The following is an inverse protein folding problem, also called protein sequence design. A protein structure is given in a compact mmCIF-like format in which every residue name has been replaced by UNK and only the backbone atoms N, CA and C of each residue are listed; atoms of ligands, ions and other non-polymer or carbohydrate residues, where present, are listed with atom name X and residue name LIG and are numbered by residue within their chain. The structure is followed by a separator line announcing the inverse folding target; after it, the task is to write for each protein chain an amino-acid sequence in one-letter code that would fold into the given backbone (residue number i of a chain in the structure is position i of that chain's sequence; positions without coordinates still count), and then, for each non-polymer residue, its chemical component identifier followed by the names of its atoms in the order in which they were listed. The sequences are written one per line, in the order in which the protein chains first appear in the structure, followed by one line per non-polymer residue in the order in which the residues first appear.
data_IF_228084024672
#
_entry.id   IF_228084024672
#
_cell.length_a   1.000
_cell.length_b   1.000
_cell.length_c   1.000
_cell.angle_alpha   90.00
_cell.angle_beta   90.00
_cell.angle_gamma   90.00
#
_symmetry.space_group_name_H-M   'P 1'
#
loop_
_entity.id
_entity.type
_entity.pdbx_description
1 polymer ?
#
# COMPACT_ATOMS: atom_id res chain seq x y z
N UNK A 1 -21.02 -17.95 13.33
CA UNK A 1 -20.26 -18.33 12.82
C UNK A 1 -19.38 -19.11 14.52
N UNK A 2 -18.92 -19.47 14.42
CA UNK A 2 -18.31 -20.57 15.67
C UNK A 2 -17.52 -19.79 15.80
N UNK A 3 -17.53 -19.57 17.24
CA UNK A 3 -16.43 -18.53 17.73
C UNK A 3 -15.17 -19.00 18.37
N UNK A 4 -14.46 -19.55 18.32
CA UNK A 4 -13.32 -20.69 18.00
C UNK A 4 -12.61 -20.96 17.31
N UNK A 5 -13.27 -20.78 16.08
CA UNK A 5 -12.43 -20.84 15.17
C UNK A 5 -11.10 -20.09 14.68
N UNK A 6 -11.54 -18.93 15.19
CA UNK A 6 -9.50 -18.06 15.03
C UNK A 6 -8.87 -18.65 15.72
N UNK A 7 -9.28 -19.03 17.32
CA UNK A 7 -8.49 -20.22 18.14
C UNK A 7 -7.56 -21.44 17.29
N UNK A 8 -8.41 -22.12 16.43
CA UNK A 8 -8.16 -23.37 16.21
C UNK A 8 -7.10 -22.83 14.97
N UNK A 9 -7.16 -21.72 14.16
CA UNK A 9 -6.54 -21.15 13.19
C UNK A 9 -5.18 -21.09 13.63
N UNK A 10 -5.20 -20.22 14.49
CA UNK A 10 -3.98 -19.74 15.24
C UNK A 10 -3.33 -20.76 15.89
N UNK A 11 -3.73 -22.12 16.11
CA UNK A 11 -3.10 -22.71 17.03
C UNK A 11 -2.19 -23.80 15.82
N UNK A 12 -3.31 -24.13 14.91
CA UNK A 12 -2.76 -24.98 13.82
C UNK A 12 -1.07 -24.04 13.46
N UNK A 13 -1.17 -22.50 12.86
CA UNK A 13 -0.20 -21.60 12.39
C UNK A 13 0.61 -21.88 13.62
N UNK A 14 0.43 -22.12 14.99
CA UNK A 14 1.63 -21.65 15.68
C UNK A 14 2.78 -23.37 16.02
N UNK A 15 1.88 -23.98 15.62
CA UNK A 15 2.41 -25.35 15.79
C UNK A 15 3.03 -25.79 14.36
N UNK A 16 2.77 -24.98 13.45
CA UNK A 16 3.56 -25.12 12.42
C UNK A 16 5.14 -24.05 11.80
N UNK A 17 5.20 -23.49 13.34
CA UNK A 17 6.86 -22.53 13.49
C UNK A 17 6.36 -21.27 12.78
N UNK A 18 5.26 -20.69 12.90
CA UNK A 18 5.50 -19.62 12.08
C UNK A 18 5.56 -18.16 12.81
N UNK A 19 5.72 -18.55 14.13
CA UNK A 19 6.00 -17.35 15.39
C UNK A 19 7.39 -16.89 15.46
N UNK A 20 8.14 -18.79 15.89
CA UNK A 20 9.15 -18.67 16.15
C UNK A 20 10.14 -20.29 15.56
N UNK A 21 10.95 -19.97 15.15
CA UNK A 21 11.65 -20.97 13.71
C UNK A 21 12.39 -22.14 14.59
N UNK A 22 11.83 -22.00 15.83
CA UNK A 22 12.83 -23.66 16.82
C UNK A 22 11.10 -24.18 16.53
N UNK A 23 11.73 -25.43 17.27
CA UNK A 23 10.24 -26.54 18.05
C UNK A 23 10.17 -25.29 18.98
N UNK A 24 8.27 -25.73 18.78
CA UNK A 24 7.67 -24.91 19.90
C UNK A 24 6.66 -25.83 20.41
N UNK A 25 6.44 -25.36 22.50
CA UNK A 25 5.52 -26.27 22.99
C UNK A 25 4.14 -24.95 22.39
N UNK A 26 3.31 -25.04 22.49
CA UNK A 26 1.92 -25.05 22.67
C UNK A 26 0.94 -25.24 23.76
N UNK A 27 0.69 -24.48 24.52
CA UNK A 27 -0.71 -24.93 25.21
C UNK A 27 -1.80 -23.90 25.86
N UNK A 28 -2.93 -24.05 25.12
CA UNK A 28 -4.31 -23.48 24.82
C UNK A 28 -4.35 -23.00 26.52
N UNK A 29 -5.12 -22.13 26.70
CA UNK A 29 -6.03 -21.69 27.77
C UNK A 29 -5.12 -21.81 29.30
N UNK A 30 -4.34 -20.64 28.66
CA UNK A 30 -3.23 -20.76 30.14
C UNK A 30 -3.36 -19.48 30.84
N UNK A 31 -3.69 -19.63 31.90
CA UNK A 31 -3.99 -18.36 32.96
C UNK A 31 -2.25 -17.73 33.68
N UNK A 32 -2.92 -16.55 33.84
CA UNK A 32 -1.95 -15.70 34.37
C UNK A 32 -2.71 -14.27 34.72
N UNK A 33 -2.40 -14.10 35.84
CA UNK A 33 -2.61 -13.21 36.96
C UNK A 33 -4.32 -13.73 36.88
N UNK A 34 -4.91 -13.00 36.58
CA UNK A 34 -6.44 -12.98 36.55
C UNK A 34 -6.84 -13.23 35.21
N UNK A 35 -6.13 -13.46 34.21
CA UNK A 35 -7.07 -13.92 33.06
C UNK A 35 -6.28 -15.30 32.39
N UNK A 36 -7.07 -15.73 31.37
CA UNK A 36 -7.19 -16.76 31.20
C UNK A 36 -6.33 -16.02 29.54
N UNK A 37 -5.52 -16.22 28.98
CA UNK A 37 -4.78 -16.24 27.37
C UNK A 37 -5.27 -17.29 26.73
N UNK A 38 -5.33 -17.23 25.37
CA UNK A 38 -5.85 -18.23 24.32
C UNK A 38 -4.81 -18.81 24.48
N UNK A 39 -3.46 -18.95 24.25
CA UNK A 39 -2.14 -19.21 24.34
C UNK A 39 -0.93 -18.53 24.77
N UNK A 40 -0.25 -19.90 25.65
CA UNK A 40 1.20 -20.00 25.85
C UNK A 40 1.82 -20.57 25.00
N UNK A 41 3.06 -19.84 25.03
CA UNK A 41 4.02 -20.53 23.96
C UNK A 41 5.68 -20.95 24.55
N UNK A 42 6.34 -21.53 24.43
CA UNK A 42 7.72 -21.97 24.60
C UNK A 42 8.42 -22.35 23.52
N UNK A 43 9.45 -22.00 23.50
CA UNK A 43 10.41 -22.01 22.15
C UNK A 43 11.75 -21.36 22.75
N UNK A 44 12.75 -22.37 22.78
CA UNK A 44 13.69 -22.45 23.69
C UNK A 44 13.90 -21.42 25.00
N UNK A 45 14.38 -20.46 24.92
CA UNK A 45 14.45 -19.53 26.64
C UNK A 45 13.11 -18.61 25.93
N UNK A 46 12.71 -18.44 24.62
CA UNK A 46 11.47 -17.72 24.61
C UNK A 46 10.32 -17.99 25.17
N UNK A 47 9.47 -17.47 26.05
CA UNK A 47 8.23 -17.72 26.36
C UNK A 47 6.84 -16.67 26.05
N UNK A 48 6.31 -16.92 25.59
CA UNK A 48 4.99 -16.07 24.92
C UNK A 48 3.79 -16.07 25.56
N UNK A 49 2.96 -15.05 25.60
CA UNK A 49 1.45 -15.44 25.79
C UNK A 49 0.86 -14.66 24.44
N UNK A 50 -0.30 -15.14 24.20
CA UNK A 50 -0.39 -14.60 23.24
C UNK A 50 -2.12 -14.91 22.99
N UNK A 51 -2.98 -13.22 22.73
CA UNK A 51 -4.82 -13.34 22.65
C UNK A 51 -5.20 -13.11 21.29
N UNK A 52 -6.10 -13.86 21.34
CA UNK A 52 -6.76 -14.35 19.59
C UNK A 52 -7.57 -13.19 19.83
N UNK A 53 -8.12 -12.83 18.61
CA UNK A 53 -9.39 -11.71 18.34
C UNK A 53 -9.76 -12.15 16.90
N UNK A 54 -10.82 -12.52 16.87
CA UNK A 54 -11.16 -12.84 15.30
C UNK A 54 -12.32 -11.47 14.71
N UNK A 55 -12.00 -11.28 13.62
CA UNK A 55 -11.87 -9.50 12.96
C UNK A 55 -13.17 -10.04 12.10
N UNK A 56 -13.93 -9.57 11.32
CA UNK A 56 -15.57 -9.79 10.74
C UNK A 56 -16.08 -8.45 10.58
N UNK A 57 -15.80 -7.19 11.27
CA UNK A 57 -16.47 -6.00 10.87
C UNK A 57 -15.58 -5.35 10.03
N UNK A 58 -16.06 -5.22 8.48
CA UNK A 58 -14.91 -4.73 7.26
C UNK A 58 -16.25 -3.10 6.87
N UNK A 59 -15.48 -2.23 6.68
CA UNK A 59 -16.34 -1.19 5.53
C UNK A 59 -15.06 -0.69 4.60
N UNK A 60 -15.60 -0.62 3.29
CA UNK A 60 -14.35 -0.16 2.00
C UNK A 60 -13.26 -0.46 2.61
N UNK A 61 -12.61 -1.87 2.62
CA UNK A 61 -11.43 -2.53 2.76
C UNK A 61 -10.85 -2.40 4.14
N UNK A 62 -11.79 -1.72 5.06
CA UNK A 62 -10.88 -1.50 6.65
C UNK A 62 -11.67 -2.40 7.57
N UNK A 63 -10.90 -2.57 8.14
CA UNK A 63 -11.54 -4.33 9.06
C UNK A 63 -11.27 -3.52 10.56
N UNK A 64 -12.41 -3.44 11.10
CA UNK A 64 -11.70 -2.89 12.80
C UNK A 64 -12.67 -4.17 13.78
N UNK A 65 -11.76 -3.37 15.09
CA UNK A 65 -12.43 -4.53 16.14
C UNK A 65 -12.64 -3.62 17.30
N UNK A 66 -13.38 -3.71 18.13
CA UNK A 66 -14.38 -4.37 18.27
C UNK A 66 -15.62 -4.41 18.08
N UNK A 67 -16.56 -5.56 17.26
CA UNK A 67 -17.72 -5.30 16.45
C UNK A 67 -18.47 -4.68 17.61
N UNK A 68 -18.90 -4.82 18.69
CA UNK A 68 -19.46 -4.76 20.17
C UNK A 68 -18.93 -4.41 21.19
N UNK A 69 -18.82 -3.70 22.31
CA UNK A 69 -17.92 -2.98 23.71
C UNK A 69 -17.39 -4.37 25.04
N UNK A 70 -16.57 -4.21 24.98
CA UNK A 70 -16.01 -5.67 25.83
C UNK A 70 -15.02 -5.36 26.34
N UNK A 71 -15.65 -5.41 27.95
CA UNK A 71 -14.39 -5.00 28.72
C UNK A 71 -13.15 -5.72 28.74
N UNK A 72 -13.69 -7.08 28.55
CA UNK A 72 -13.20 -8.35 28.67
C UNK A 72 -11.65 -8.00 27.78
N UNK A 73 -12.15 -7.43 26.49
CA UNK A 73 -11.15 -7.15 25.71
C UNK A 73 -10.04 -6.24 26.56
N UNK A 74 -10.30 -5.13 26.94
CA UNK A 74 -9.15 -4.24 27.69
C UNK A 74 -8.78 -4.80 28.54
N UNK A 75 -9.18 -5.75 29.44
CA UNK A 75 -8.52 -6.00 30.10
C UNK A 75 -7.16 -6.91 30.17
N UNK A 76 -8.08 -7.92 28.70
CA UNK A 76 -7.04 -8.78 28.38
C UNK A 76 -5.76 -7.92 27.66
N UNK A 77 -5.65 -7.24 27.19
CA UNK A 77 -4.45 -6.06 26.51
C UNK A 77 -3.68 -5.34 28.19
N UNK A 78 -4.05 -5.44 29.20
CA UNK A 78 -3.89 -4.83 30.15
C UNK A 78 -2.58 -5.70 31.06
N UNK A 79 -3.42 -7.23 30.53
CA UNK A 79 -2.55 -8.20 31.18
C UNK A 79 -1.44 -8.73 30.65
N UNK A 80 -1.70 -8.49 29.08
CA UNK A 80 -0.36 -8.89 28.31
C UNK A 80 0.52 -7.25 27.89
N UNK A 81 0.42 -6.47 28.96
CA UNK A 81 1.46 -5.01 28.94
C UNK A 81 2.05 -5.61 30.10
N UNK A 82 1.19 -6.05 31.28
CA UNK A 82 2.04 -6.92 32.19
C UNK A 82 2.85 -7.69 32.23
N UNK A 83 2.95 -8.73 31.39
CA UNK A 83 3.34 -10.03 30.65
C UNK A 83 4.59 -9.61 31.01
N UNK A 84 4.60 -8.40 29.66
CA UNK A 84 5.35 -8.27 28.66
C UNK A 84 6.34 -7.55 29.41
N UNK A 85 6.38 -6.80 31.02
CA UNK A 85 6.75 -6.05 31.64
C UNK A 85 7.76 -7.16 32.59
N UNK A 86 6.57 -8.31 33.10
CA UNK A 86 7.61 -9.22 33.31
C UNK A 86 8.39 -9.86 32.92
N UNK A 87 8.64 -9.59 31.29
CA UNK A 87 9.82 -10.54 30.55
C UNK A 87 9.37 -11.25 29.78
N UNK A 88 8.10 -11.40 29.53
CA UNK A 88 7.44 -12.24 28.79
C UNK A 88 7.09 -11.59 27.38
N UNK A 89 7.18 -12.19 26.06
CA UNK A 89 6.74 -12.09 25.00
C UNK A 89 5.11 -11.78 25.16
N UNK A 90 4.70 -11.11 24.43
CA UNK A 90 3.05 -11.09 24.52
C UNK A 90 2.44 -10.31 22.72
N UNK A 91 1.82 -11.07 22.75
CA UNK A 91 1.30 -10.59 21.28
C UNK A 91 -0.49 -10.06 21.21
N UNK A 92 -1.17 -9.83 20.23
CA UNK A 92 -2.38 -9.84 19.82
C UNK A 92 -2.31 -10.38 18.51
N UNK A 93 -3.01 -11.12 18.46
CA UNK A 93 -3.19 -11.64 16.90
C UNK A 93 -4.52 -11.33 16.62
N UNK A 94 -4.72 -10.61 15.34
CA UNK A 94 -6.21 -10.44 14.97
C UNK A 94 -6.14 -11.47 13.88
N UNK A 95 -7.30 -12.12 13.74
CA UNK A 95 -7.31 -13.65 12.27
C UNK A 95 -8.79 -12.78 12.09
N UNK A 96 -7.96 -12.34 10.46
CA UNK A 96 -9.33 -11.65 9.83
C UNK A 96 -9.82 -12.21 8.90
N UNK A 97 -11.45 -12.64 9.14
CA UNK A 97 -11.84 -14.08 8.33
C UNK A 97 -12.31 -13.69 6.70
N UNK A 98 -11.53 -12.98 6.43
CA UNK A 98 -11.88 -12.61 5.03
C UNK A 98 -10.60 -12.12 4.38
N UNK A 99 -10.51 -11.85 2.87
CA UNK A 99 -9.24 -11.80 1.91
C UNK A 99 -9.79 -10.08 1.21
N UNK A 100 -8.90 -9.19 0.83
CA UNK A 100 -8.89 -8.53 0.21
C UNK A 100 -9.00 -6.88 1.13
N UNK A 101 -8.35 -6.93 2.14
CA UNK A 101 -8.51 -6.12 3.53
C UNK A 101 -7.20 -5.19 3.01
N UNK A 102 -7.39 -3.60 3.44
CA UNK A 102 -6.42 -2.84 3.10
C UNK A 102 -5.45 -2.76 4.34
N UNK A 103 -6.34 -2.86 5.60
CA UNK A 103 -5.49 -2.98 6.69
C UNK A 103 -6.27 -2.93 7.79
N UNK A 104 -6.15 -3.17 8.99
CA UNK A 104 -6.53 -3.12 10.45
C UNK A 104 -6.88 -1.81 11.34
N UNK A 105 -7.89 -1.37 11.98
CA UNK A 105 -8.00 -0.30 12.95
C UNK A 105 -8.27 -0.60 13.98
N UNK A 106 -8.72 -0.32 15.35
CA UNK A 106 -9.54 0.01 16.15
C UNK A 106 -10.62 0.80 15.76
N UNK A 107 -11.57 0.02 16.48
CA UNK A 107 -13.48 1.19 16.67
C UNK A 107 -13.36 1.88 17.81
N UNK A 108 -12.84 2.63 17.53
CA UNK A 108 -13.00 4.02 18.57
C UNK A 108 -14.06 4.29 18.34
N UNK A 109 -15.62 3.94 17.23
CA UNK A 109 -16.80 4.77 17.67
C UNK A 109 -17.69 3.65 18.66
N UNK A 110 -17.11 2.27 18.88
CA UNK A 110 -17.56 1.46 19.29
C UNK A 110 -16.77 1.98 20.67
N UNK A 111 -16.09 1.25 20.59
CA UNK A 111 -15.39 1.81 22.27
C UNK A 111 -13.54 2.07 22.03
N UNK A 112 -13.63 3.33 22.82
CA UNK A 112 -12.46 4.31 22.30
C UNK A 112 -11.27 3.54 23.69
N UNK A 113 -11.93 3.07 24.50
CA UNK A 113 -11.02 2.37 25.72
C UNK A 113 -10.28 1.24 24.96
N UNK A 114 -10.90 0.39 23.93
CA UNK A 114 -9.38 -0.68 23.97
C UNK A 114 -9.02 -0.03 22.73
N UNK A 115 -8.92 0.80 21.94
CA UNK A 115 -7.97 1.76 20.73
C UNK A 115 -6.89 2.20 21.65
N UNK A 116 -7.43 2.61 22.83
CA UNK A 116 -6.05 3.14 23.82
C UNK A 116 -5.37 2.27 24.57
N UNK A 117 -6.03 1.33 24.86
CA UNK A 117 -4.76 0.36 25.50
C UNK A 117 -4.20 -0.61 24.93
N UNK A 118 -5.22 -0.88 23.16
CA UNK A 118 -3.84 -1.45 22.61
C UNK A 118 -2.97 -0.72 21.88
N UNK A 119 -2.94 0.84 21.57
CA UNK A 119 -1.88 1.56 21.48
C UNK A 119 -0.58 1.54 22.59
N UNK A 120 -1.10 1.61 24.45
CA UNK A 120 -0.62 1.45 25.46
C UNK A 120 0.14 0.21 25.44
N UNK A 121 -0.61 -0.85 24.49
CA UNK A 121 0.26 -1.92 24.48
C UNK A 121 0.90 -1.94 23.41
N UNK A 122 1.24 -1.76 22.24
CA UNK A 122 2.06 -1.42 21.59
C UNK A 122 3.35 -0.95 21.95
N UNK A 123 2.64 0.50 22.35
CA UNK A 123 3.93 1.23 23.26
C UNK A 123 4.82 0.72 24.08
N UNK A 124 4.47 -0.65 25.28
CA UNK A 124 4.68 -1.39 25.72
C UNK A 124 5.60 -2.39 25.19
N UNK A 125 5.63 -2.70 24.29
CA UNK A 125 5.86 -3.52 23.16
C UNK A 125 5.61 -4.91 23.12
N UNK A 126 4.08 -5.00 23.19
CA UNK A 126 3.40 -6.02 22.74
C UNK A 126 2.83 -5.67 21.50
N UNK A 127 3.54 -7.08 20.47
CA UNK A 127 3.05 -7.39 19.38
C UNK A 127 1.87 -7.36 18.89
N UNK A 128 1.21 -6.72 17.98
CA UNK A 128 0.21 -6.44 17.01
C UNK A 128 0.25 -7.50 15.76
N UNK A 129 -0.36 -8.73 15.90
CA UNK A 129 0.22 -9.37 14.43
C UNK A 129 -1.83 -9.27 13.48
N UNK A 130 -1.66 -9.06 12.90
CA UNK A 130 -3.36 -9.08 12.19
C UNK A 130 -2.47 -9.89 10.52
N UNK A 131 -3.13 -11.34 10.66
CA UNK A 131 -3.37 -11.54 8.96
C UNK A 131 -4.56 -11.62 8.93
N UNK A 132 -5.38 -12.00 7.63
CA UNK A 132 -6.05 -12.38 6.43
C UNK A 132 -6.24 -13.73 6.85
N UNK A 133 -7.55 -14.02 5.87
CA UNK A 133 -8.04 -15.90 5.92
C UNK A 133 -8.28 -15.95 4.09
N UNK A 134 -7.72 -16.97 3.62
CA UNK A 134 -8.26 -17.83 2.77
C UNK A 134 -9.58 -18.41 3.42
N UNK A 135 -10.74 -17.96 2.70
CA UNK A 135 -12.01 -19.00 3.60
C UNK A 135 -12.52 -19.55 2.43
N UNK A 136 -12.45 -21.05 2.57
CA UNK A 136 -13.69 -21.57 1.59
C UNK A 136 -15.24 -22.08 2.38
N UNK A 137 -15.74 -22.54 1.66
CA UNK A 137 -17.26 -23.65 1.94
C UNK A 137 -16.81 -23.98 3.64
N UNK A 138 -15.40 -25.07 3.08
CA UNK A 138 -15.31 -26.41 4.18
C UNK A 138 -13.74 -25.64 4.87
N UNK A 139 -13.09 -24.92 4.75
CA UNK A 139 -12.05 -24.24 5.31
C UNK A 139 -11.80 -22.93 5.58
N UNK A 140 -10.68 -22.50 6.62
CA UNK A 140 -10.27 -21.32 6.95
C UNK A 140 -8.82 -21.27 6.94
N UNK A 141 -8.12 -20.65 6.30
CA UNK A 141 -6.36 -20.74 6.95
C UNK A 141 -5.85 -19.29 6.93
N UNK A 142 -5.03 -19.18 7.68
CA UNK A 142 -4.20 -17.90 7.94
C UNK A 142 -3.34 -17.67 6.79
N UNK A 143 -3.05 -16.82 6.19
CA UNK A 143 -2.84 -15.92 4.82
C UNK A 143 -1.62 -15.03 5.10
N UNK A 144 -2.03 -13.86 4.54
CA UNK A 144 -1.23 -12.67 4.55
C UNK A 144 -1.20 -11.86 6.05
N UNK A 145 -0.01 -11.21 6.05
CA UNK A 145 0.05 -10.20 7.15
C UNK A 145 -0.55 -8.90 6.53
N UNK A 146 -1.77 -8.23 7.13
CA UNK A 146 -2.38 -6.95 7.38
C UNK A 146 -1.63 -6.02 7.90
N UNK A 147 -1.83 -4.89 7.08
CA UNK A 147 -1.14 -3.86 8.30
C UNK A 147 -1.92 -3.02 9.64
N UNK A 148 -1.15 -2.64 10.56
CA UNK A 148 -2.14 -2.25 11.56
C UNK A 148 -1.92 -1.00 11.88
N UNK A 149 -2.62 -0.30 11.34
CA UNK A 149 -3.11 1.01 11.43
C UNK A 149 -3.90 1.64 12.98
N UNK A 150 -2.65 1.62 14.08
CA UNK A 150 -3.72 2.25 15.36
C UNK A 150 -4.30 4.04 15.56
N UNK A 151 -3.09 4.89 14.33
CA UNK A 151 -3.07 6.16 14.26
C UNK A 151 -3.29 6.34 13.19
N UNK A 152 -4.44 7.30 12.84
CA UNK A 152 -4.15 7.82 11.28
C UNK A 152 -2.94 8.73 11.49
N UNK A 153 -2.16 8.54 10.65
CA UNK A 153 -0.97 9.78 10.24
C UNK A 153 -2.30 10.87 9.78
N UNK A 154 -2.29 12.36 10.25
CA UNK A 154 -2.59 13.36 9.73
C UNK A 154 -3.03 13.74 8.39
N UNK A 155 -1.73 12.97 7.49
CA UNK A 155 -2.19 13.31 5.98
C UNK A 155 -3.59 11.91 5.43
N UNK A 156 -3.66 11.16 6.60
CA UNK A 156 -5.02 10.21 5.78
C UNK A 156 -6.00 10.61 5.81
N UNK A 157 -6.05 11.51 6.64
CA UNK A 157 -7.36 12.45 7.39
C UNK A 157 -7.63 13.29 6.00
N UNK A 158 -6.74 13.85 5.43
CA UNK A 158 -6.42 14.81 4.43
C UNK A 158 -6.67 14.52 2.83
N UNK A 159 -6.20 12.68 2.68
CA UNK A 159 -6.13 12.03 1.40
C UNK A 159 -7.68 12.07 0.76
N UNK A 160 -8.51 11.48 1.85
CA UNK A 160 -9.85 11.50 0.99
C UNK A 160 -10.73 12.58 0.98
N UNK A 161 -10.73 13.58 1.45
CA UNK A 161 -11.05 15.23 1.35
C UNK A 161 -10.02 15.84 0.06
N UNK A 162 -9.16 15.49 -0.52
CA UNK A 162 -8.35 15.85 -1.40
C UNK A 162 -8.72 14.97 -2.80
N UNK A 163 -8.40 13.66 -2.36
CA UNK A 163 -9.12 13.25 -3.78
C UNK A 163 -10.66 13.49 -4.31
N UNK A 164 -11.47 13.64 -3.07
CA UNK A 164 -12.82 13.77 -3.53
C UNK A 164 -13.13 15.09 -3.98
N UNK A 165 -12.28 16.27 -3.85
CA UNK A 165 -12.13 17.36 -4.43
C UNK A 165 -11.45 17.40 -5.93
N UNK A 166 -10.73 16.44 -5.58
CA UNK A 166 -10.19 16.50 -7.04
C UNK A 166 -10.97 15.94 -8.29
N UNK A 167 -11.31 15.00 -7.68
CA UNK A 167 -12.98 14.19 -8.73
C UNK A 167 -13.45 14.64 -9.57
N UNK A 168 -14.16 16.10 -8.36
CA UNK A 168 -14.85 17.53 -8.99
C UNK A 168 -14.23 18.55 -9.69
N UNK A 169 -12.91 19.08 -9.26
CA UNK A 169 -12.60 19.71 -9.81
C UNK A 169 -11.02 19.69 -10.47
N UNK A 170 -10.83 18.37 -10.86
CA UNK A 170 -10.15 18.10 -11.94
C UNK A 170 -9.93 18.84 -13.58
N UNK A 171 -8.82 19.24 -13.62
CA UNK A 171 -9.15 20.25 -15.09
C UNK A 171 -9.05 19.74 -16.37
N UNK A 172 -10.20 19.30 -17.05
CA UNK A 172 -10.32 18.78 -18.29
C UNK A 172 -9.23 18.78 -19.36
N UNK A 173 -7.89 18.14 -19.49
CA UNK A 173 -6.64 18.22 -20.11
C UNK A 173 -6.40 17.02 -21.05
N UNK A 174 -6.30 16.83 -22.69
CA UNK A 174 -6.35 16.08 -23.57
C UNK A 174 -5.57 14.98 -23.14
N UNK A 175 -4.46 14.78 -21.99
CA UNK A 175 -4.12 14.01 -21.83
C UNK A 175 -4.23 12.68 -20.40
N UNK A 176 -5.78 13.13 -20.10
CA UNK A 176 -6.32 12.59 -19.23
C UNK A 176 -7.51 11.63 -20.22
N UNK A 177 -8.29 12.23 -21.08
CA UNK A 177 -9.14 11.22 -21.67
C UNK A 177 -8.85 9.98 -22.49
N UNK A 178 -7.49 9.43 -22.59
CA UNK A 178 -7.13 8.40 -23.50
C UNK A 178 -5.77 7.70 -22.86
N UNK A 179 -5.57 7.26 -21.59
CA UNK A 179 -4.64 7.16 -20.62
C UNK A 179 -3.81 6.02 -20.92
N UNK A 180 -2.90 6.02 -22.31
CA UNK A 180 -1.58 5.33 -22.39
C UNK A 180 -0.62 5.24 -22.21
N UNK A 181 0.40 4.50 -21.73
CA UNK A 181 1.77 4.79 -21.35
C UNK A 181 2.65 5.43 -22.29
N UNK A 182 2.51 5.50 -23.57
CA UNK A 182 3.16 6.20 -24.62
C UNK A 182 2.69 7.81 -24.40
N UNK A 183 1.06 8.29 -24.31
CA UNK A 183 0.43 8.82 -24.16
C UNK A 183 0.48 9.81 -22.94
N UNK A 184 0.66 9.23 -21.56
CA UNK A 184 1.02 9.45 -20.32
C UNK A 184 2.40 10.45 -20.08
N UNK A 185 3.75 9.81 -20.90
CA UNK A 185 4.55 9.68 -20.73
C UNK A 185 5.08 10.72 -22.19
N UNK A 186 4.95 10.75 -23.30
CA UNK A 186 4.72 12.52 -23.88
C UNK A 186 4.05 13.59 -23.26
N UNK A 187 2.72 13.31 -22.39
CA UNK A 187 2.84 14.74 -21.43
C UNK A 187 3.69 15.28 -20.05
N UNK A 188 3.77 13.78 -19.64
CA UNK A 188 4.75 14.17 -18.79
C UNK A 188 6.12 14.94 -18.87
N UNK A 189 6.88 14.47 -19.98
CA UNK A 189 7.86 14.83 -20.42
C UNK A 189 7.65 16.74 -21.06
N UNK A 190 6.84 16.17 -22.03
CA UNK A 190 6.47 18.10 -22.48
C UNK A 190 5.89 19.01 -21.59
N UNK A 191 5.57 18.48 -19.89
CA UNK A 191 5.02 19.27 -18.97
C UNK A 191 6.65 19.82 -18.26
N UNK A 192 7.64 19.63 -18.05
CA UNK A 192 8.83 18.95 -17.32
C UNK A 192 9.35 21.18 -17.76
N UNK A 193 9.01 21.84 -16.78
CA UNK A 193 9.26 23.59 -16.89
C UNK A 193 8.24 23.76 -17.83
N UNK A 194 7.30 23.74 -18.64
CA UNK A 194 6.71 24.23 -19.16
C UNK A 194 4.48 24.51 -18.94
N UNK A 195 4.27 25.37 -18.99
CA UNK A 195 2.81 25.32 -18.54
C UNK A 195 2.12 24.73 -19.36
N UNK A 196 0.62 24.30 -18.98
CA UNK A 196 0.04 23.34 -19.37
C UNK A 196 -0.85 24.05 -20.38
N UNK A 197 -0.79 25.33 -20.82
CA UNK A 197 -1.90 25.95 -21.86
C UNK A 197 -0.71 25.73 -23.16
N UNK A 198 0.84 26.27 -23.10
CA UNK A 198 1.83 25.84 -23.55
C UNK A 198 2.02 24.94 -24.22
N UNK A 199 1.29 23.26 -23.72
CA UNK A 199 1.64 22.35 -23.86
C UNK A 199 0.56 22.00 -24.89
N UNK A 200 -0.55 22.19 -24.42
CA UNK A 200 -1.73 21.59 -25.26
C UNK A 200 -1.89 21.31 -26.66
N UNK A 201 -1.63 22.45 -27.28
CA UNK A 201 -0.81 22.49 -29.07
C UNK A 201 0.08 21.91 -29.54
N UNK A 202 1.16 21.14 -28.67
CA UNK A 202 2.12 20.47 -28.89
C UNK A 202 2.20 19.01 -29.04
N UNK A 203 1.20 18.45 -27.66
CA UNK A 203 0.65 17.59 -27.64
C UNK A 203 0.07 17.01 -28.38
N UNK A 204 -0.92 17.80 -29.10
CA UNK A 204 -2.45 16.78 -30.26
C UNK A 204 -1.48 17.05 -31.49
N UNK A 205 -0.38 17.88 -31.85
CA UNK A 205 0.62 18.11 -32.97
C UNK A 205 1.51 16.45 -33.17
N UNK A 206 2.47 16.80 -31.76
CA UNK A 206 2.69 15.28 -31.69
C UNK A 206 2.40 13.71 -31.87
N UNK A 207 1.16 14.19 -31.00
CA UNK A 207 0.96 12.55 -31.19
C UNK A 207 -0.63 12.52 -32.39
N UNK A 208 0.09 13.57 -33.29
CA UNK A 208 -0.78 13.19 -34.67
C UNK A 208 0.15 12.64 -35.78
N UNK A 209 1.52 13.38 -35.39
CA UNK A 209 3.03 13.01 -36.54
C UNK A 209 3.25 11.93 -36.07
N UNK A 210 3.48 11.39 -34.73
CA UNK A 210 3.91 10.26 -33.92
C UNK A 210 3.17 9.96 -33.00
N UNK A 211 2.01 8.94 -33.70
CA UNK A 211 1.41 8.33 -33.07
C UNK A 211 1.89 7.02 -32.15
N UNK A 212 2.20 6.59 -32.37
CA UNK A 212 3.06 5.21 -31.40
C UNK A 212 4.95 5.75 -31.32
N UNK A 213 5.17 5.07 -30.27
CA UNK A 213 6.42 4.26 -30.00
C UNK A 213 7.37 4.23 -30.73
N UNK A 214 7.37 3.49 -32.08
CA UNK A 214 7.91 3.31 -33.27
C UNK A 214 8.07 4.49 -34.14
N UNK A 215 7.16 5.12 -34.37
CA UNK A 215 6.86 6.27 -35.34
C UNK A 215 8.05 7.31 -34.64
N UNK A 216 8.00 7.04 -33.30
CA UNK A 216 9.06 8.03 -32.61
C UNK A 216 10.58 7.45 -32.57
N UNK A 217 10.35 6.51 -32.45
CA UNK A 217 12.39 5.79 -32.72
C UNK A 217 12.53 5.66 -34.04
N UNK A 218 11.77 5.64 -35.21
CA UNK A 218 12.39 5.88 -36.37
C UNK A 218 12.06 7.31 -37.26
N UNK A 219 11.51 8.56 -36.29
CA UNK A 219 11.51 10.11 -36.53
C UNK A 219 13.04 10.11 -36.76
N UNK A 220 13.34 11.21 -38.21
CA UNK A 220 14.27 12.11 -38.42
C UNK A 220 14.43 12.45 -37.22
N UNK A 221 15.38 13.03 -37.16
CA UNK A 221 16.30 14.25 -36.10
C UNK A 221 15.53 15.83 -36.76
N UNK A 222 15.88 16.09 -37.44
CA UNK A 222 15.21 17.40 -38.20
C UNK A 222 13.74 17.29 -37.98
N UNK A 223 12.44 16.70 -38.18
CA UNK A 223 11.37 16.49 -37.98
C UNK A 223 11.41 16.55 -36.84
N UNK A 224 12.10 15.69 -35.65
CA UNK A 224 11.51 15.59 -34.24
C UNK A 224 11.79 16.71 -33.53
N UNK A 225 12.74 17.86 -34.20
CA UNK A 225 13.22 18.62 -33.45
C UNK A 225 12.47 20.14 -34.24
N UNK A 226 11.60 20.01 -35.14
CA UNK A 226 10.92 20.80 -35.90
C UNK A 226 9.67 20.71 -34.68
N UNK A 227 9.10 19.25 -34.60
CA UNK A 227 7.97 19.42 -33.65
C UNK A 227 7.96 19.53 -32.51
N UNK A 228 9.07 19.87 -31.81
CA UNK A 228 9.63 20.30 -30.26
C UNK A 228 9.68 21.55 -30.51
N UNK A 229 9.60 22.61 -31.62
CA UNK A 229 10.46 24.10 -31.75
C UNK A 229 9.67 25.18 -30.86
N UNK A 230 10.18 25.67 -29.91
CA UNK A 230 9.46 26.42 -29.33
C UNK A 230 9.34 25.78 -27.42
N UNK A 231 9.04 24.58 -27.32
CA UNK A 231 9.13 23.77 -26.01
C UNK A 231 10.62 23.91 -25.32
N UNK A 232 11.73 24.30 -25.96
CA UNK A 232 13.07 24.96 -24.94
C UNK A 232 13.58 22.97 -24.75
N UNK A 233 15.12 22.92 -24.14
CA UNK A 233 15.40 22.03 -23.38
C UNK A 233 14.93 20.34 -24.33
N UNK A 234 15.87 21.15 -25.70
CA UNK A 234 15.71 19.72 -26.49
C UNK A 234 16.48 18.30 -26.21
N UNK A 235 17.32 18.36 -25.59
CA UNK A 235 17.92 16.95 -24.86
C UNK A 235 16.51 15.94 -24.33
N UNK A 236 15.72 16.69 -24.18
CA UNK A 236 14.18 15.85 -23.38
C UNK A 236 13.56 15.27 -25.05
N UNK A 237 13.61 15.83 -26.27
CA UNK A 237 12.95 14.59 -26.98
C UNK A 237 13.93 14.04 -27.43
N UNK A 238 15.17 14.74 -27.18
CA UNK A 238 16.89 13.17 -27.63
C UNK A 238 16.69 12.42 -26.87
N UNK A 239 16.30 12.41 -25.54
CA UNK A 239 16.00 11.35 -24.45
C UNK A 239 14.85 10.19 -24.69
N UNK A 240 13.71 11.16 -25.19
CA UNK A 240 12.39 10.05 -25.46
C UNK A 240 12.62 9.30 -27.08
N UNK A 241 13.38 10.03 -27.89
CA UNK A 241 13.27 9.01 -28.92
C UNK A 241 14.65 8.27 -29.00
N UNK A 242 15.41 7.99 -28.00
CA UNK A 242 16.64 6.90 -27.14
C UNK A 242 16.01 5.88 -26.85
N UNK A 243 14.75 6.26 -25.75
CA UNK A 243 14.20 5.58 -25.06
C UNK A 243 12.95 4.69 -25.68
N UNK A 244 12.44 5.51 -26.99
CA UNK A 244 11.54 4.71 -28.04
C UNK A 244 12.36 4.06 -28.26
N UNK A 245 13.71 4.11 -28.94
CA UNK A 245 14.99 2.85 -29.30
C UNK A 245 14.79 1.57 -28.73
N UNK A 246 15.01 2.31 -27.40
CA UNK A 246 15.15 1.18 -26.53
C UNK A 246 14.01 0.04 -26.15
N UNK A 247 12.55 0.61 -25.97
CA UNK A 247 11.39 0.10 -26.55
C UNK A 247 11.28 -0.99 -27.68
N UNK A 248 11.71 -0.12 -28.69
CA UNK A 248 11.95 -1.02 -29.93
C UNK A 248 12.41 -2.55 -29.89
N UNK A 249 13.50 -2.34 -29.62
CA UNK A 249 14.85 -3.23 -29.47
C UNK A 249 14.53 -3.93 -28.59
N UNK A 250 14.28 -3.37 -27.31
CA UNK A 250 13.92 -4.22 -25.79
C UNK A 250 12.57 -5.08 -25.76
N UNK A 251 11.42 -4.42 -26.18
CA UNK A 251 10.05 -4.43 -25.93
C UNK A 251 8.78 -4.55 -26.54
N UNK A 252 9.39 -4.82 -28.05
CA UNK A 252 8.85 -5.02 -29.56
C UNK A 252 8.13 -3.80 -29.67
N UNK A 253 8.54 -2.48 -29.35
CA UNK A 253 7.37 -1.12 -29.10
C UNK A 253 6.48 -1.13 -28.63
N UNK A 254 6.69 -1.64 -27.32
CA UNK A 254 5.61 -1.93 -26.27
C UNK A 254 6.71 -1.09 -25.36
N UNK A 255 5.52 -0.38 -24.40
CA UNK A 255 5.82 -0.13 -22.77
C UNK A 255 6.54 -1.20 -22.31
N UNK A 256 7.63 -1.36 -21.33
CA UNK A 256 7.55 -2.19 -20.13
C UNK A 256 6.34 -2.07 -19.14
N UNK A 257 5.73 -3.05 -18.63
CA UNK A 257 4.97 -3.15 -17.67
C UNK A 257 5.24 -3.09 -16.24
N UNK A 258 6.64 -3.29 -15.24
CA UNK A 258 6.96 -3.04 -14.31
C UNK A 258 7.43 -1.87 -14.36
N UNK A 259 7.90 -1.50 -12.91
CA UNK A 259 8.12 0.22 -12.62
C UNK A 259 9.61 -0.11 -12.84
N UNK A 260 10.58 -1.04 -12.47
CA UNK A 260 12.11 -1.19 -12.64
C UNK A 260 12.38 -1.19 -14.00
N UNK A 261 11.60 -1.50 -14.84
CA UNK A 261 11.93 -1.39 -16.09
C UNK A 261 11.77 0.02 -17.34
N UNK A 262 10.42 0.55 -16.90
CA UNK A 262 10.67 2.10 -17.15
C UNK A 262 11.20 2.91 -16.47
N UNK A 263 11.96 2.50 -15.10
CA UNK A 263 13.13 3.52 -14.78
C UNK A 263 14.43 3.53 -15.17
N UNK A 264 14.39 2.19 -15.80
CA UNK A 264 15.85 2.11 -16.92
C UNK A 264 15.77 2.58 -17.94
N UNK A 265 14.41 3.39 -18.55
CA UNK A 265 14.59 3.65 -20.41
C UNK A 265 15.47 5.00 -19.72
N UNK A 266 15.89 5.30 -20.86
CA UNK A 266 16.99 6.61 -21.20
C UNK A 266 15.74 8.00 -20.72
N UNK A 267 16.37 9.03 -20.17
CA UNK A 267 15.53 9.77 -19.63
C UNK A 267 14.37 9.55 -19.50
N UNK A 268 14.16 8.68 -18.25
CA UNK A 268 13.31 8.19 -17.25
C UNK A 268 13.68 8.34 -16.17
N UNK A 269 13.54 9.17 -14.86
CA UNK A 269 13.55 9.37 -13.80
C UNK A 269 12.30 9.00 -12.39
N UNK A 270 12.74 8.94 -11.47
CA UNK A 270 11.68 8.38 -10.04
C UNK A 270 10.24 9.09 -10.78
N UNK A 271 10.37 10.46 -10.72
CA UNK A 271 9.07 11.18 -11.02
C UNK A 271 8.01 10.30 -12.40
N UNK A 272 8.67 10.78 -12.96
CA UNK A 272 8.35 10.61 -14.85
C UNK A 272 8.02 8.49 -14.47
N UNK A 273 8.76 8.00 -14.11
CA UNK A 273 8.39 6.41 -14.17
C UNK A 273 7.20 6.01 -12.93
N UNK A 274 6.91 6.71 -11.98
CA UNK A 274 5.99 6.72 -10.88
C UNK A 274 4.91 7.18 -11.24
N UNK A 275 4.68 8.22 -12.62
CA UNK A 275 3.38 9.07 -13.01
C UNK A 275 3.04 7.49 -14.39
N UNK A 276 3.48 7.17 -14.93
CA UNK A 276 3.27 5.93 -16.15
C UNK A 276 2.92 5.39 -15.22
N UNK A 277 3.69 4.71 -14.29
CA UNK A 277 3.26 3.23 -13.58
C UNK A 277 2.22 3.38 -12.81
N UNK A 278 1.78 4.89 -12.29
CA UNK A 278 0.81 4.89 -11.42
C UNK A 278 -0.55 5.44 -12.69
N UNK A 279 -0.63 6.16 -13.83
CA UNK A 279 -1.61 6.19 -14.39
C UNK A 279 -2.06 5.68 -15.44
N UNK A 280 -1.28 4.75 -15.97
CA UNK A 280 -1.23 3.90 -16.66
C UNK A 280 -1.38 2.03 -16.94
N UNK A 281 -0.39 1.79 -15.75
CA UNK A 281 -0.61 0.48 -15.46
C UNK A 281 -1.09 0.41 -13.80
N UNK A 282 -1.73 1.25 -13.25
CA UNK A 282 -2.67 0.91 -11.83
C UNK A 282 -0.85 0.62 -11.01
N UNK A 283 0.39 0.73 -11.05
CA UNK A 283 1.20 0.42 -9.85
C UNK A 283 1.16 1.44 -8.86
N UNK A 284 1.29 1.10 -7.48
CA UNK A 284 1.02 1.97 -6.65
C UNK A 284 2.58 2.53 -6.13
N UNK A 285 3.08 3.38 -7.27
CA UNK A 285 4.19 4.16 -7.04
C UNK A 285 4.16 5.34 -6.89
N UNK A 286 4.20 6.26 -6.00
CA UNK A 286 4.44 7.94 -6.02
C UNK A 286 5.11 8.48 -7.36
N UNK A 287 4.46 9.50 -7.34
CA UNK A 287 4.96 10.87 -8.65
C UNK A 287 5.47 12.07 -7.94
N UNK A 288 6.37 11.91 -7.50
CA UNK A 288 6.73 12.98 -6.08
C UNK A 288 7.51 13.91 -7.22
N UNK A 289 6.97 14.98 -7.26
CA UNK A 289 7.92 16.19 -7.42
C UNK A 289 7.81 17.59 -6.30
N UNK A 290 8.73 18.45 -7.16
CA UNK A 290 8.89 19.89 -6.47
C UNK A 290 7.64 20.46 -5.96
N UNK A 291 6.51 20.59 -6.09
CA UNK A 291 5.31 20.82 -5.92
C UNK A 291 4.66 20.16 -5.08
N UNK A 292 4.31 18.88 -5.13
CA UNK A 292 4.52 17.27 -4.12
C UNK A 292 4.82 17.80 -2.87
N UNK A 293 6.33 17.59 -2.75
CA UNK A 293 7.18 18.24 -1.60
C UNK A 293 7.21 19.33 -0.81
N UNK A 294 7.11 20.67 -2.00
CA UNK A 294 6.47 22.15 -1.36
C UNK A 294 5.06 22.15 -0.40
N UNK A 295 3.96 21.23 -0.78
CA UNK A 295 2.65 21.02 -0.23
C UNK A 295 2.55 19.96 0.50
N UNK A 296 3.19 18.33 0.50
CA UNK A 296 3.35 17.44 1.95
C UNK A 296 4.01 18.20 2.99
N UNK A 297 5.09 18.76 2.81
CA UNK A 297 6.41 19.63 3.72
C UNK A 297 5.36 20.40 4.41
N UNK A 298 4.15 21.21 4.00
CA UNK A 298 3.41 22.24 5.26
C UNK A 298 2.29 21.39 5.78
N UNK A 299 2.00 20.28 5.58
CA UNK A 299 1.03 19.37 6.51
C UNK A 299 1.32 18.86 7.14
#
# INVERSE_FOLDING_TARGET
MDSQIPNKVVEEWLRAGNLFLEPVTVRPETTYGNSRFDFYVESGEKKAFIEVKGVTLEEDGVVRFPDAPSERAVKHMEELIRAKKEGYDAYVFLVIQMKGVRYFTSNMDTQPEFGEVLKKAKAAGVKILAYDCQVTEDSIKIDEEVPVVLEKPILWETVDPIVAWYRENKRDLPWRHDVTPYRVWVSEIMLQQTRVEAVKPYYDRFLKELPTITDLANAKEDRLMKLWEGLGYYNRVRNMQKAAIQMVEQYGGQFPESYEEIHALTGIGNYTAGAIGSFAFGIPKPAVDGNVLRVVSRI
#
